data_IF_989408033782
#
_entry.id   IF_989408033782
#
_cell.length_a   1.000
_cell.length_b   1.000
_cell.length_c   1.000
_cell.angle_alpha   90.00
_cell.angle_beta   90.00
_cell.angle_gamma   90.00
#
_symmetry.space_group_name_H-M   'P 1'
#
loop_
_entity.id
_entity.type
_entity.pdbx_description
1 polymer ?
#
# COMPACT_ATOMS: atom_id res chain seq x y z
N UNK A 1 26.84 -9.15 16.62
CA UNK A 1 25.23 -8.46 16.77
C UNK A 1 25.20 -7.51 15.80
N UNK A 2 24.01 -7.64 14.70
CA UNK A 2 22.95 -7.07 14.01
C UNK A 2 22.43 -6.12 14.85
N UNK A 3 22.44 -4.81 14.27
CA UNK A 3 21.94 -3.79 14.96
C UNK A 3 20.69 -3.51 14.04
N UNK A 4 19.55 -3.87 14.02
CA UNK A 4 18.24 -3.35 13.12
C UNK A 4 18.02 -2.00 13.94
N UNK A 5 18.00 -1.17 12.97
CA UNK A 5 17.65 -0.19 12.74
C UNK A 5 15.79 -0.14 12.28
N UNK A 6 14.54 -0.19 13.03
CA UNK A 6 13.45 -0.21 12.40
C UNK A 6 13.59 0.45 10.96
N UNK A 7 12.90 0.05 9.87
CA UNK A 7 12.97 0.85 8.58
C UNK A 7 11.82 1.86 8.73
N UNK A 8 11.40 2.04 9.49
CA UNK A 8 10.40 3.00 10.40
C UNK A 8 10.84 4.75 9.93
N UNK A 9 11.99 4.65 9.35
CA UNK A 9 12.37 6.06 8.48
C UNK A 9 12.46 6.13 6.96
N UNK A 10 12.72 4.89 6.87
CA UNK A 10 12.50 4.79 5.15
C UNK A 10 12.19 3.53 4.49
N UNK A 11 11.24 3.30 3.69
CA UNK A 11 10.80 2.05 3.29
C UNK A 11 9.39 1.28 4.03
N UNK A 12 8.63 2.22 4.31
CA UNK A 12 7.01 1.57 4.38
C UNK A 12 6.43 1.40 3.66
N UNK A 13 6.58 1.27 2.40
CA UNK A 13 5.89 0.74 1.40
C UNK A 13 7.03 -0.19 0.04
N UNK A 14 7.17 -1.45 0.79
CA UNK A 14 8.74 -2.05 0.68
C UNK A 14 8.76 -2.92 -1.20
N UNK A 15 7.27 -2.16 -2.18
CA UNK A 15 6.78 -2.90 -3.10
C UNK A 15 8.21 -2.77 -4.05
N UNK A 16 8.80 -1.21 -3.93
CA UNK A 16 10.28 -1.60 -4.83
C UNK A 16 11.24 -2.69 -5.04
N UNK A 17 11.80 -3.36 -3.69
CA UNK A 17 12.78 -3.81 -3.12
C UNK A 17 12.21 -5.03 -3.15
N UNK A 18 10.64 -5.58 -2.86
CA UNK A 18 10.11 -7.21 -3.23
C UNK A 18 10.05 -7.45 -4.59
N UNK A 19 10.23 -6.32 -5.54
CA UNK A 19 9.86 -6.04 -7.25
C UNK A 19 11.83 -6.80 -7.40
N UNK A 20 13.21 -5.99 -6.83
CA UNK A 20 14.11 -6.44 -6.77
C UNK A 20 14.65 -7.53 -6.72
N UNK A 21 14.19 -7.50 -5.59
CA UNK A 21 14.26 -9.58 -4.84
C UNK A 21 13.75 -10.52 -5.74
N UNK A 22 12.44 -10.48 -5.87
CA UNK A 22 11.77 -11.37 -6.71
C UNK A 22 12.76 -11.39 -8.08
N UNK A 23 12.96 -10.69 -9.25
CA UNK A 23 14.03 -10.39 -10.05
C UNK A 23 15.77 -11.12 -9.80
N UNK A 24 15.35 -11.19 -8.70
CA UNK A 24 16.97 -11.92 -7.92
C UNK A 24 17.45 -12.77 -7.43
N UNK A 25 16.11 -13.67 -6.96
CA UNK A 25 15.90 -15.00 -6.65
C UNK A 25 15.22 -15.92 -7.59
N UNK A 26 13.77 -15.18 -8.44
CA UNK A 26 13.15 -16.21 -9.28
C UNK A 26 14.48 -15.58 -11.31
N UNK A 27 14.43 -15.17 -10.98
CA UNK A 27 15.48 -14.48 -12.34
C UNK A 27 14.41 -13.95 -13.40
N UNK A 28 15.43 -13.25 -14.05
CA UNK A 28 14.91 -11.54 -15.07
C UNK A 28 13.61 -12.24 -16.16
N UNK A 29 13.75 -13.87 -16.62
CA UNK A 29 12.53 -14.33 -17.88
C UNK A 29 11.44 -15.04 -16.62
N UNK A 30 11.40 -15.03 -15.39
CA UNK A 30 10.05 -15.34 -14.72
C UNK A 30 8.88 -14.43 -15.01
N UNK A 31 7.73 -14.64 -14.97
CA UNK A 31 6.49 -13.77 -15.27
C UNK A 31 5.73 -13.54 -14.21
N UNK A 32 5.39 -12.19 -13.79
CA UNK A 32 4.29 -11.87 -12.57
C UNK A 32 3.32 -11.34 -13.17
N UNK A 33 2.39 -11.56 -13.22
CA UNK A 33 0.77 -11.47 -13.24
C UNK A 33 0.25 -10.01 -12.16
N UNK A 34 0.68 -10.30 -11.26
CA UNK A 34 0.26 -8.88 -10.06
C UNK A 34 1.02 -9.11 -9.27
N UNK A 35 1.23 -7.53 -8.57
CA UNK A 35 2.34 -7.73 -7.63
C UNK A 35 1.25 -6.59 -7.11
N UNK A 36 0.72 -7.04 -5.81
CA UNK A 36 -0.62 -6.43 -4.92
C UNK A 36 0.44 -5.67 -3.30
N UNK A 37 0.01 -4.31 -3.23
CA UNK A 37 0.45 -3.47 -2.11
C UNK A 37 -0.79 -3.30 -1.41
N UNK A 38 -0.29 -3.28 -0.29
CA UNK A 38 -1.75 -3.29 0.82
C UNK A 38 -1.08 -2.23 1.91
N UNK A 39 -1.67 -1.14 1.91
CA UNK A 39 -1.16 0.02 2.48
C UNK A 39 -2.50 -0.47 3.75
N UNK A 40 -1.85 0.52 5.07
CA UNK A 40 -2.30 0.26 6.38
C UNK A 40 -3.55 1.85 6.42
N UNK A 41 -3.83 2.34 5.50
CA UNK A 41 -4.68 3.53 5.34
C UNK A 41 -4.20 4.57 5.68
N UNK A 42 -4.75 5.78 4.99
CA UNK A 42 -4.27 6.87 5.03
C UNK A 42 -5.09 7.68 6.36
N UNK A 43 -4.42 8.46 7.36
CA UNK A 43 -4.86 8.77 8.42
C UNK A 43 -5.74 10.59 8.02
N UNK A 44 -6.14 10.72 6.89
CA UNK A 44 -6.55 11.83 6.39
C UNK A 44 -5.60 12.89 5.91
N UNK A 45 -6.43 14.09 5.25
CA UNK A 45 -5.75 14.96 4.46
C UNK A 45 -5.32 15.82 6.23
N UNK A 46 -4.08 16.51 7.02
CA UNK A 46 -3.89 17.42 7.82
C UNK A 46 -4.38 18.65 7.29
N UNK A 47 -5.50 18.57 6.78
CA UNK A 47 -6.31 20.08 6.76
C UNK A 47 -7.18 20.34 7.23
N UNK A 48 -7.27 21.39 8.34
CA UNK A 48 -7.99 22.12 8.92
C UNK A 48 -9.40 21.64 9.56
N UNK A 49 -8.88 20.72 9.99
CA UNK A 49 -9.91 20.05 11.20
C UNK A 49 -9.28 20.04 12.45
N UNK A 50 -9.78 20.79 13.99
CA UNK A 50 -8.91 21.31 15.04
C UNK A 50 -8.27 19.69 15.43
N UNK A 51 -6.85 20.01 15.97
CA UNK A 51 -5.90 18.91 16.61
C UNK A 51 -7.45 18.13 17.89
N UNK A 52 -7.43 16.78 17.55
CA UNK A 52 -8.43 16.15 18.08
C UNK A 52 -6.96 16.41 19.22
N UNK A 53 -8.17 16.05 20.64
CA UNK A 53 -7.35 15.67 22.43
C UNK A 53 -6.74 15.24 22.34
N UNK A 54 -6.47 13.81 21.46
CA UNK A 54 -5.08 12.84 21.47
C UNK A 54 -3.86 13.20 20.71
N UNK A 55 -4.07 14.29 19.73
CA UNK A 55 -3.41 14.72 18.58
C UNK A 55 -2.63 15.88 19.80
N UNK A 56 -3.14 16.47 20.58
CA UNK A 56 -2.06 16.99 21.10
C UNK A 56 -1.23 17.13 22.47
N UNK A 57 -1.70 15.29 22.71
CA UNK A 57 -0.93 14.69 23.88
C UNK A 57 0.36 13.60 22.70
N UNK A 58 0.28 13.60 22.06
CA UNK A 58 1.48 12.89 21.22
C UNK A 58 2.80 14.02 20.54
N UNK A 59 3.77 13.90 20.94
CA UNK A 59 4.94 14.65 20.55
C UNK A 59 5.15 14.59 19.60
N UNK A 60 5.12 16.29 18.88
CA UNK A 60 5.32 16.83 17.87
C UNK A 60 6.39 16.22 16.68
N UNK A 61 7.45 15.60 17.33
CA UNK A 61 8.13 14.70 16.86
C UNK A 61 7.76 13.42 16.10
N UNK A 62 6.86 12.48 16.90
CA UNK A 62 6.20 11.42 16.69
C UNK A 62 5.70 11.70 15.64
N UNK A 63 4.86 12.72 15.51
CA UNK A 63 3.62 12.84 14.42
C UNK A 63 4.46 13.60 13.59
N UNK A 64 5.44 14.20 13.02
CA UNK A 64 6.21 14.58 12.17
C UNK A 64 7.13 13.30 11.41
N UNK A 65 7.43 12.13 11.99
CA UNK A 65 7.80 11.05 12.12
C UNK A 65 6.25 10.58 11.27
N UNK A 66 5.33 10.12 11.66
CA UNK A 66 4.30 9.34 11.08
C UNK A 66 4.04 9.80 9.88
N UNK A 67 3.81 10.97 9.62
CA UNK A 67 3.88 12.16 8.49
C UNK A 67 4.60 11.68 6.91
N UNK A 68 6.06 11.96 7.62
CA UNK A 68 7.13 11.66 6.69
C UNK A 68 6.70 10.41 6.18
N UNK A 69 6.99 9.32 7.45
CA UNK A 69 6.62 7.61 6.65
C UNK A 69 5.59 7.69 6.07
N UNK A 70 3.78 8.33 6.15
CA UNK A 70 3.16 8.44 5.37
C UNK A 70 3.29 8.89 3.86
N UNK A 71 3.94 9.94 3.79
CA UNK A 71 4.18 10.57 2.50
C UNK A 71 5.32 9.74 1.67
N UNK A 72 6.33 9.44 2.55
CA UNK A 72 7.22 8.05 1.90
C UNK A 72 6.66 7.09 0.96
N UNK A 73 5.31 6.36 2.04
CA UNK A 73 4.36 5.17 1.18
C UNK A 73 3.88 5.33 0.26
N UNK A 74 3.26 7.37 0.35
CA UNK A 74 2.51 7.08 -0.76
C UNK A 74 3.29 7.80 -2.10
N UNK A 75 4.34 8.01 -1.58
CA UNK A 75 5.45 8.70 -2.97
C UNK A 75 5.66 7.10 -3.75
N UNK A 76 5.83 6.17 -2.91
CA UNK A 76 6.53 4.52 -3.49
C UNK A 76 5.25 4.18 -4.63
N UNK A 77 3.60 4.18 -4.28
CA UNK A 77 2.79 3.60 -4.63
C UNK A 77 2.50 5.01 -5.44
N UNK A 78 2.70 5.89 -5.99
CA UNK A 78 2.44 7.21 -7.53
C UNK A 78 3.58 6.96 -8.05
N UNK A 79 4.37 6.35 -7.80
CA UNK A 79 5.82 5.96 -8.84
C UNK A 79 5.15 4.88 -9.56
N UNK A 80 4.92 3.59 -8.56
CA UNK A 80 4.49 2.41 -9.28
C UNK A 80 3.19 2.51 -10.00
N UNK A 81 2.15 3.28 -9.62
CA UNK A 81 0.60 3.37 -10.42
C UNK A 81 1.35 4.60 -11.49
N UNK A 82 2.37 5.51 -11.53
CA UNK A 82 2.40 6.13 -13.07
C UNK A 82 3.20 5.14 -13.34
N UNK A 83 4.07 4.15 -13.34
CA UNK A 83 4.29 3.56 -14.30
C UNK A 83 3.62 2.25 -14.93
N UNK A 84 2.81 1.86 -13.60
CA UNK A 84 1.68 0.41 -14.31
C UNK A 84 0.22 0.44 -15.06
N UNK A 85 0.02 1.90 -14.50
CA UNK A 85 -1.11 1.96 -14.77
C UNK A 85 -1.99 2.12 -13.32
N UNK A 86 -3.05 2.33 -13.07
CA UNK A 86 -4.51 2.17 -12.22
C UNK A 86 -5.86 1.65 -12.97
N UNK A 87 -5.40 0.85 -13.19
CA UNK A 87 -6.64 0.20 -14.25
C UNK A 87 -6.62 -1.14 -13.80
N UNK A 88 -7.73 -2.08 -14.34
CA UNK A 88 -8.27 -3.46 -14.23
C UNK A 88 -7.22 -4.47 -14.62
N UNK A 89 -6.23 -4.16 -16.01
CA UNK A 89 -5.37 -4.57 -16.63
C UNK A 89 -4.18 -4.31 -16.02
N UNK A 90 -3.83 -3.47 -15.37
CA UNK A 90 -2.58 -3.07 -14.54
C UNK A 90 -1.96 -4.33 -13.79
N UNK A 91 -0.47 -4.67 -14.17
CA UNK A 91 0.28 -5.61 -12.96
C UNK A 91 0.27 -5.35 -11.14
N UNK A 92 0.14 -3.76 -11.75
CA UNK A 92 0.26 -3.48 -9.88
C UNK A 92 -0.78 -2.67 -9.75
N UNK A 93 -0.99 -3.17 -8.25
CA UNK A 93 -2.62 -3.21 -7.27
C UNK A 93 -2.01 -2.74 -6.21
N UNK A 94 -2.77 -1.60 -5.86
CA UNK A 94 -2.64 -0.89 -4.43
C UNK A 94 -3.41 -0.53 -3.72
N UNK A 95 -4.34 -1.03 -2.84
CA UNK A 95 -5.16 -1.22 -2.28
C UNK A 95 -4.60 -0.44 -0.41
N UNK A 96 -5.57 0.99 -0.26
CA UNK A 96 -5.02 1.82 0.27
C UNK A 96 -6.67 2.48 0.79
N UNK A 97 -6.90 2.12 2.01
CA UNK A 97 -8.24 2.80 2.47
C UNK A 97 -7.74 4.57 2.89
N UNK A 98 -8.21 5.20 1.74
CA UNK A 98 -8.60 6.44 1.81
C UNK A 98 -9.31 7.49 2.84
N UNK A 99 -10.35 6.75 2.92
CA UNK A 99 -11.42 7.69 3.53
C UNK A 99 -11.88 7.12 4.64
N UNK A 100 -11.66 7.55 5.92
CA UNK A 100 -12.54 7.53 7.47
C UNK A 100 -11.63 6.90 8.10
N UNK A 101 -10.72 6.35 8.07
CA UNK A 101 -9.36 5.62 8.26
C UNK A 101 -9.51 7.22 9.58
N UNK A 102 -10.24 8.02 10.43
CA UNK A 102 -9.53 8.76 11.04
C UNK A 102 -8.67 8.94 12.19
N UNK A 103 -6.96 9.57 12.47
CA UNK A 103 -6.23 9.36 13.10
C UNK A 103 -6.53 8.29 14.11
N UNK A 104 -6.24 6.81 13.81
CA UNK A 104 -6.01 5.80 14.30
C UNK A 104 -4.57 5.52 15.45
N UNK A 105 -4.76 5.66 16.41
CA UNK A 105 -3.41 5.81 17.22
C UNK A 105 -3.22 4.24 17.23
N UNK A 106 -2.00 3.53 17.36
CA UNK A 106 -1.58 2.47 17.18
C UNK A 106 -1.89 1.42 18.23
N UNK A 107 -2.82 2.33 19.51
CA UNK A 107 -2.74 1.76 20.59
C UNK A 107 -4.72 1.55 21.22
N UNK A 108 -5.42 1.09 20.00
CA UNK A 108 -6.70 1.22 20.64
C UNK A 108 -7.58 0.31 20.40
N UNK A 109 -7.33 -0.94 20.33
CA UNK A 109 -7.99 -2.02 20.66
C UNK A 109 -9.47 -1.83 20.07
N UNK A 110 -9.87 -0.69 20.97
CA UNK A 110 -11.35 -0.13 20.74
C UNK A 110 -11.63 0.25 19.70
N UNK A 111 -10.83 0.84 18.29
CA UNK A 111 -11.20 1.22 17.21
C UNK A 111 -11.24 -0.01 16.40
N UNK A 112 -10.95 -1.27 16.61
CA UNK A 112 -11.32 -2.21 15.28
C UNK A 112 -12.17 -2.24 14.73
N UNK A 113 -13.47 -1.52 15.50
CA UNK A 113 -14.59 -1.89 15.01
C UNK A 113 -14.82 -0.65 13.77
N UNK A 114 -13.97 0.14 13.77
CA UNK A 114 -13.97 1.48 13.13
C UNK A 114 -13.42 1.07 11.78
N UNK A 115 -12.20 0.50 12.09
CA UNK A 115 -10.85 -0.12 11.27
C UNK A 115 -12.02 -1.19 9.94
N UNK A 116 -12.76 -2.19 10.54
CA UNK A 116 -13.61 -2.63 9.88
C UNK A 116 -14.79 -2.15 9.36
N UNK A 117 -15.23 -1.23 9.78
CA UNK A 117 -16.29 0.13 8.82
C UNK A 117 -15.17 0.31 7.68
N UNK A 118 -14.53 1.14 8.17
CA UNK A 118 -14.18 1.70 6.97
C UNK A 118 -13.43 0.93 5.49
N UNK A 119 -12.89 0.12 6.18
CA UNK A 119 -12.25 -1.17 5.53
C UNK A 119 -13.19 -1.96 4.38
N UNK A 120 -14.64 -2.00 4.98
CA UNK A 120 -15.79 -2.31 4.13
C UNK A 120 -16.30 -1.39 3.64
N UNK A 121 -16.59 -0.34 3.75
CA UNK A 121 -17.09 0.90 3.07
C UNK A 121 -16.31 1.22 1.80
N UNK A 122 -14.90 0.71 2.00
CA UNK A 122 -13.89 1.24 0.97
C UNK A 122 -13.89 -0.62 -0.33
N UNK A 123 -13.88 -1.37 0.34
CA UNK A 123 -14.22 -2.79 -0.23
C UNK A 123 -15.23 -2.60 -0.71
N UNK A 124 -16.25 -1.86 -0.88
CA UNK A 124 -17.45 -1.85 -1.17
C UNK A 124 -17.78 -0.46 -2.38
N UNK A 125 -16.36 -0.06 -2.73
CA UNK A 125 -16.90 1.31 -3.54
C UNK A 125 -16.73 0.12 -5.18
N UNK A 126 -17.68 0.43 -5.98
CA UNK A 126 -18.02 -0.07 -7.17
C UNK A 126 -16.48 -0.25 -7.89
N UNK A 127 -15.63 0.65 -8.13
CA UNK A 127 -14.08 0.50 -8.50
C UNK A 127 -13.62 -0.36 -8.01
N UNK A 128 -13.30 -0.14 -6.35
CA UNK A 128 -12.16 -1.37 -5.76
C UNK A 128 -12.90 -2.59 -5.72
N UNK A 129 -14.38 -2.70 -5.51
CA UNK A 129 -14.64 -4.33 -5.76
C UNK A 129 -13.82 -4.72 -7.06
N UNK A 130 -14.36 -4.17 -7.83
CA UNK A 130 -13.74 -4.87 -9.65
C UNK A 130 -12.46 -4.74 -9.59
N UNK A 131 -12.00 -3.97 -8.98
CA UNK A 131 -10.02 -3.95 -9.15
C UNK A 131 -9.86 -5.18 -7.97
N UNK A 132 -10.34 -5.60 -6.83
CA UNK A 132 -10.59 -6.71 -6.19
C UNK A 132 -10.74 -8.19 -6.98
N UNK A 133 -11.76 -8.02 -7.83
CA UNK A 133 -12.02 -8.90 -8.47
C UNK A 133 -11.23 -9.14 -9.84
N UNK A 134 -10.48 -8.70 -10.29
CA UNK A 134 -9.45 -7.98 -11.16
C UNK A 134 -8.27 -8.94 -10.56
N UNK A 135 -7.73 -8.80 -9.57
CA UNK A 135 -6.92 -9.56 -8.71
C UNK A 135 -6.92 -11.22 -8.49
N UNK A 136 -8.51 -11.39 -8.12
CA UNK A 136 -8.44 -12.61 -7.36
C UNK A 136 -9.03 -13.51 -9.49
N UNK A 137 -9.29 -12.92 -9.86
CA UNK A 137 -9.21 -13.55 -11.54
C UNK A 137 -7.77 -14.32 -11.97
N UNK A 138 -7.05 -13.29 -11.74
CA UNK A 138 -5.80 -13.61 -12.11
C UNK A 138 -4.52 -14.42 -11.14
N UNK A 139 -4.85 -14.28 -10.12
CA UNK A 139 -4.59 -15.56 -8.54
C UNK A 139 -5.35 -16.84 -8.82
N UNK A 140 -6.39 -16.68 -9.63
CA UNK A 140 -7.42 -18.33 -9.75
C UNK A 140 -7.33 -18.86 -11.05
N UNK A 141 -6.89 -18.09 -11.99
CA UNK A 141 -6.52 -18.47 -13.42
C UNK A 141 -4.75 -18.66 -13.75
N UNK A 142 -5.18 -20.14 -14.07
CA UNK A 142 -4.01 -20.74 -14.19
C UNK A 142 -3.37 -20.35 -15.64
N UNK A 143 -4.21 -20.09 -16.42
CA UNK A 143 -4.08 -19.36 -17.93
C UNK A 143 -3.13 -17.97 -17.97
N UNK A 144 -3.67 -17.02 -16.90
CA UNK A 144 -3.28 -15.55 -16.78
C UNK A 144 -1.63 -15.05 -17.31
N UNK A 145 -0.62 -16.53 -17.22
CA UNK A 145 0.47 -16.09 -17.42
C UNK A 145 0.87 -15.21 -18.57
N UNK A 146 0.01 -15.35 -19.52
CA UNK A 146 0.24 -14.37 -21.04
C UNK A 146 0.32 -12.83 -20.76
N UNK A 147 -0.75 -12.29 -19.64
CA UNK A 147 -1.04 -10.99 -18.89
C UNK A 147 0.10 -10.80 -18.30
N UNK A 148 1.11 -11.82 -17.71
CA UNK A 148 1.73 -11.27 -16.48
C UNK A 148 3.34 -10.70 -17.78
N UNK A 149 4.25 -9.69 -17.25
CA UNK A 149 4.91 -9.01 -17.60
C UNK A 149 6.27 -9.67 -16.93
N UNK A 150 7.64 -9.77 -17.95
CA UNK A 150 8.58 -10.28 -17.09
C UNK A 150 9.11 -9.64 -15.93
N UNK A 151 9.84 -10.53 -15.24
CA UNK A 151 10.78 -9.77 -14.03
C UNK A 151 11.59 -8.31 -13.96
N UNK A 152 12.20 -8.89 -15.36
CA UNK A 152 12.91 -7.98 -15.94
C UNK A 152 12.07 -6.51 -16.17
N UNK A 153 11.14 -6.15 -16.96
CA UNK A 153 10.71 -5.32 -17.38
C UNK A 153 9.16 -4.90 -15.70
N UNK A 154 9.19 -5.63 -15.01
CA UNK A 154 8.39 -5.48 -13.83
C UNK A 154 10.07 -4.51 -13.16
N UNK A 155 11.02 -4.99 -13.14
CA UNK A 155 11.97 -4.13 -12.66
C UNK A 155 13.16 -2.52 -13.11
N UNK A 156 12.35 -2.21 -14.59
CA UNK A 156 13.09 -1.21 -15.51
C UNK A 156 12.60 -0.05 -15.27
N UNK A 157 13.05 0.99 -15.12
CA UNK A 157 13.27 2.36 -14.12
C UNK A 157 12.46 2.99 -15.63
#
# INVERSE_FOLDING_TARGET
EETFIDAGIRCNNPAEQVREEAKRLFGENRTASVLVSIGTGHPGTIGLSKPDVFQRLLPSELISTLKNIAMDCESVADQLASRYGEREESVYFRFNVTHGVGQISLEEWEKISEIVTHTRAYLQDPRISAYVDSVVQRLCDPSSYDTGISLALLCTS
#
